data_IF_841261616593
#
_entry.id   IF_841261616593
#
_cell.length_a   1.000
_cell.length_b   1.000
_cell.length_c   1.000
_cell.angle_alpha   90.00
_cell.angle_beta   90.00
_cell.angle_gamma   90.00
#
_symmetry.space_group_name_H-M   'P 1'
#
loop_
_entity.id
_entity.type
_entity.pdbx_description
1 polymer ?
#
# COMPACT_ATOMS: atom_id res chain seq x y z
N UNK A 1 -38.92 -37.71 1.21
CA UNK A 1 -38.61 -35.91 1.60
C UNK A 1 -36.91 -36.16 2.19
N UNK A 2 -36.32 -36.25 1.46
CA UNK A 2 -34.71 -36.04 1.72
C UNK A 2 -33.99 -35.11 1.66
N UNK A 3 -33.65 -34.44 2.55
CA UNK A 3 -32.86 -33.11 2.79
C UNK A 3 -31.40 -33.92 2.28
N UNK A 4 -30.39 -33.66 1.75
CA UNK A 4 -29.04 -34.32 1.60
C UNK A 4 -28.28 -33.33 2.53
N UNK A 5 -27.91 -33.32 3.74
CA UNK A 5 -26.56 -32.85 4.29
C UNK A 5 -25.55 -32.95 4.03
N UNK A 6 -24.87 -32.23 2.84
CA UNK A 6 -23.90 -31.84 2.95
C UNK A 6 -23.02 -30.57 3.74
N UNK A 7 -22.84 -31.08 4.84
CA UNK A 7 -21.89 -29.70 5.72
C UNK A 7 -20.22 -30.00 5.36
N UNK A 8 -19.74 -29.33 4.61
CA UNK A 8 -18.17 -29.35 4.50
C UNK A 8 -17.56 -30.46 5.45
N UNK A 9 -16.93 -31.09 4.09
CA UNK A 9 -15.85 -31.56 4.10
C UNK A 9 -14.52 -31.26 3.55
N UNK A 10 -14.10 -30.31 3.71
CA UNK A 10 -13.05 -29.55 3.51
C UNK A 10 -11.58 -29.88 4.61
N UNK A 11 -11.33 -31.24 4.61
CA UNK A 11 -10.12 -31.39 5.75
C UNK A 11 -8.63 -30.40 5.49
N UNK A 12 -8.56 -29.84 4.13
CA UNK A 12 -7.37 -28.44 3.62
C UNK A 12 -7.69 -27.37 4.52
N UNK A 13 -9.01 -27.00 4.56
CA UNK A 13 -9.30 -25.75 5.24
C UNK A 13 -9.29 -26.04 6.73
N UNK A 14 -9.46 -26.75 7.34
CA UNK A 14 -9.02 -27.34 8.79
C UNK A 14 -7.24 -27.16 8.98
N UNK A 15 -6.67 -27.79 8.00
CA UNK A 15 -5.78 -28.04 8.35
C UNK A 15 -4.73 -26.36 7.99
N UNK A 16 -5.44 -26.05 7.23
CA UNK A 16 -4.61 -24.64 6.82
C UNK A 16 -5.17 -23.52 8.26
N UNK A 17 -6.42 -23.59 9.11
CA UNK A 17 -6.75 -23.52 9.82
C UNK A 17 -6.13 -23.68 11.35
N UNK A 18 -5.80 -25.16 10.92
CA UNK A 18 -4.94 -25.76 12.29
C UNK A 18 -3.70 -25.11 12.40
N UNK A 19 -3.00 -25.03 11.12
CA UNK A 19 -0.85 -24.26 10.78
C UNK A 19 -1.22 -23.08 11.44
N UNK A 20 -2.24 -22.17 11.34
CA UNK A 20 -2.57 -20.94 11.56
C UNK A 20 -1.97 -20.65 13.03
N UNK A 21 -2.88 -21.54 13.52
CA UNK A 21 -2.85 -21.62 15.33
C UNK A 21 -2.00 -22.15 16.11
N UNK A 22 -1.11 -22.98 15.15
CA UNK A 22 0.60 -23.52 15.35
C UNK A 22 1.99 -21.94 15.03
N UNK A 23 1.22 -21.35 14.14
CA UNK A 23 1.86 -20.05 14.12
C UNK A 23 2.27 -19.71 15.20
N UNK A 24 3.57 -19.52 15.84
CA UNK A 24 4.25 -18.63 17.03
C UNK A 24 3.71 -16.78 16.33
N UNK A 25 3.34 -16.23 17.55
CA UNK A 25 3.16 -14.70 17.50
C UNK A 25 4.13 -14.10 16.99
N UNK A 26 3.53 -13.10 15.72
CA UNK A 26 4.52 -12.55 14.88
C UNK A 26 4.35 -10.66 14.88
N UNK A 27 4.52 -9.95 14.32
CA UNK A 27 4.60 -8.34 14.41
C UNK A 27 4.74 -7.74 12.71
N UNK A 28 4.09 -6.84 12.46
CA UNK A 28 3.96 -6.26 11.30
C UNK A 28 5.78 -5.97 10.55
N UNK A 29 6.16 -6.36 9.36
CA UNK A 29 7.66 -6.66 9.23
C UNK A 29 8.57 -6.88 10.17
N UNK A 30 8.43 -8.10 10.69
CA UNK A 30 8.97 -8.57 12.22
C UNK A 30 10.28 -8.18 12.37
N UNK A 31 11.44 -7.82 10.84
CA UNK A 31 12.81 -7.24 10.72
C UNK A 31 12.67 -5.94 11.32
N UNK A 32 11.94 -5.16 11.23
CA UNK A 32 12.19 -3.76 11.64
C UNK A 32 11.78 -3.77 13.45
N UNK A 33 10.66 -4.48 13.77
CA UNK A 33 10.57 -4.70 14.88
C UNK A 33 11.54 -5.30 15.78
N UNK A 34 12.19 -6.13 15.37
CA UNK A 34 13.80 -7.00 15.79
C UNK A 34 14.74 -6.10 15.60
N UNK A 35 14.77 -4.97 14.52
CA UNK A 35 15.84 -4.65 14.52
C UNK A 35 15.86 -2.92 15.50
N UNK A 36 14.41 -2.16 16.31
CA UNK A 36 14.46 -1.58 16.79
C UNK A 36 14.21 -1.39 17.91
N UNK A 37 13.59 -3.15 18.33
CA UNK A 37 13.27 -3.09 20.06
C UNK A 37 11.90 -2.77 19.89
N UNK A 38 11.19 -2.05 19.53
CA UNK A 38 9.72 -1.45 19.06
C UNK A 38 8.99 -2.26 18.54
N UNK A 39 7.85 -2.09 19.76
CA UNK A 39 6.44 -3.01 19.43
C UNK A 39 5.79 -2.30 18.50
N UNK A 40 5.13 -3.06 17.29
CA UNK A 40 4.19 -2.78 15.90
C UNK A 40 3.56 -1.32 16.38
N UNK A 41 3.09 -1.01 17.39
CA UNK A 41 1.87 0.02 17.73
C UNK A 41 2.93 1.41 17.98
N UNK A 42 4.30 1.09 18.00
CA UNK A 42 5.14 1.91 18.47
C UNK A 42 5.56 2.56 16.73
N UNK A 43 4.77 2.13 15.58
CA UNK A 43 5.23 2.60 14.20
C UNK A 43 4.07 2.67 13.65
N UNK A 44 2.65 1.92 13.98
CA UNK A 44 2.10 1.33 13.26
C UNK A 44 0.55 1.94 13.86
N UNK A 45 -0.62 2.32 13.27
CA UNK A 45 -1.96 2.51 14.05
C UNK A 45 -2.96 1.20 13.84
N UNK A 46 -3.72 0.87 15.16
CA UNK A 46 -3.82 -0.87 14.66
C UNK A 46 -2.80 -1.91 15.21
N UNK A 47 -1.79 -1.26 15.31
CA UNK A 47 -0.95 -2.44 15.32
C UNK A 47 -0.39 -3.50 14.36
N UNK A 48 -0.80 -3.08 13.22
CA UNK A 48 -0.65 -3.72 11.74
C UNK A 48 -1.03 -2.44 10.12
N UNK A 49 -0.52 -3.08 9.51
CA UNK A 49 -1.08 -2.24 8.14
C UNK A 49 0.01 -1.20 7.56
N UNK A 50 -0.13 -0.48 6.91
CA UNK A 50 0.63 0.57 6.35
C UNK A 50 0.46 1.95 7.25
N UNK A 51 -0.71 1.70 7.90
CA UNK A 51 -1.34 3.26 8.22
C UNK A 51 0.08 4.08 9.77
N UNK A 52 0.95 4.94 9.50
CA UNK A 52 2.14 4.76 10.46
C UNK A 52 2.03 5.99 11.43
N UNK A 53 1.98 5.49 12.49
CA UNK A 53 2.49 6.71 14.00
C UNK A 53 3.36 8.05 13.14
N UNK A 54 3.47 8.61 14.15
CA UNK A 54 4.60 9.47 13.98
C UNK A 54 6.13 9.31 14.06
N UNK A 55 6.02 8.29 15.05
CA UNK A 55 7.34 7.33 14.80
C UNK A 55 7.66 6.30 13.75
N UNK A 56 6.52 5.83 13.62
CA UNK A 56 7.19 5.22 12.10
C UNK A 56 7.29 6.47 10.75
N UNK A 57 6.51 7.06 10.86
CA UNK A 57 7.10 8.53 9.22
C UNK A 57 8.64 8.87 10.09
N UNK A 58 8.82 8.90 11.30
CA UNK A 58 10.04 9.51 11.64
C UNK A 58 11.30 8.29 11.08
N UNK A 59 10.75 6.43 11.60
CA UNK A 59 12.18 6.02 11.07
C UNK A 59 11.69 5.62 9.41
N UNK A 60 11.01 6.17 8.97
CA UNK A 60 10.59 5.92 7.47
C UNK A 60 11.78 7.42 6.90
N UNK A 61 11.56 8.30 7.29
CA UNK A 61 12.47 9.36 6.88
C UNK A 61 14.12 9.47 7.35
N UNK A 62 14.07 8.58 8.46
CA UNK A 62 15.59 8.38 8.66
C UNK A 62 16.07 7.57 8.45
N UNK A 63 15.36 6.53 6.93
CA UNK A 63 16.12 5.70 6.12
C UNK A 63 16.11 4.58 6.55
N UNK A 64 15.09 4.12 7.79
CA UNK A 64 15.18 2.86 8.53
C UNK A 64 16.10 2.38 9.29
N UNK A 65 17.24 4.01 9.63
CA UNK A 65 18.38 3.12 10.18
C UNK A 65 18.33 2.75 11.45
N UNK A 66 17.10 3.49 12.84
CA UNK A 66 17.35 3.14 13.73
C UNK A 66 17.45 2.30 14.56
N UNK A 67 17.65 1.51 15.82
CA UNK A 67 18.26 0.27 16.08
C UNK A 67 18.28 0.70 17.49
N UNK A 68 18.27 -1.09 18.32
CA UNK A 68 18.15 -0.51 20.03
C UNK A 68 19.58 -1.13 20.07
N UNK A 69 20.50 -0.67 19.19
CA UNK A 69 22.12 -0.98 19.67
C UNK A 69 22.84 -2.36 19.94
N UNK A 70 21.88 -3.16 19.34
CA UNK A 70 22.29 -4.76 19.21
C UNK A 70 22.28 -5.37 17.88
N UNK A 71 23.72 -6.09 17.55
CA UNK A 71 23.97 -6.84 16.84
C UNK A 71 23.26 -8.06 16.05
N UNK A 72 23.47 -8.70 15.02
CA UNK A 72 23.15 -9.88 15.00
C UNK A 72 21.17 -10.16 14.36
N UNK A 73 20.65 -8.93 14.30
CA UNK A 73 19.04 -9.48 13.41
C UNK A 73 19.34 -9.46 12.45
N UNK A 74 18.39 -10.56 12.11
CA UNK A 74 17.88 -10.94 10.58
C UNK A 74 17.13 -10.55 10.08
N UNK A 75 17.65 -9.58 8.49
CA UNK A 75 16.77 -8.93 7.77
C UNK A 75 15.56 -9.17 7.08
N UNK A 76 15.37 -10.48 7.73
CA UNK A 76 14.18 -11.33 6.60
C UNK A 76 12.48 -11.33 7.73
N UNK A 77 11.60 -11.16 6.79
CA UNK A 77 10.58 -11.01 7.10
C UNK A 77 9.28 -11.47 6.27
N UNK A 78 8.39 -12.50 6.49
CA UNK A 78 7.24 -13.01 5.62
C UNK A 78 5.84 -12.73 6.15
N UNK A 79 4.78 -12.42 4.93
CA UNK A 79 4.10 -11.62 5.01
C UNK A 79 3.04 -12.81 4.35
N UNK A 80 1.60 -13.23 4.75
CA UNK A 80 0.62 -13.84 4.07
C UNK A 80 -0.97 -13.05 4.31
N UNK A 81 -1.84 -12.81 2.80
CA UNK A 81 -3.04 -12.60 3.37
C UNK A 81 -3.75 -13.18 2.48
N UNK A 82 -4.53 -14.18 3.07
CA UNK A 82 -5.37 -14.33 2.51
C UNK A 82 -7.13 -14.67 2.41
N UNK A 83 -7.78 -14.39 1.55
CA UNK A 83 -9.34 -13.76 1.30
C UNK A 83 -10.39 -14.72 1.23
N UNK A 84 -11.83 -14.61 1.91
CA UNK A 84 -12.77 -15.47 1.23
C UNK A 84 -13.62 -14.57 1.25
N UNK A 85 -14.27 -14.21 -0.29
CA UNK A 85 -15.02 -13.57 -1.01
C UNK A 85 -16.15 -13.95 -1.43
N UNK A 86 -17.17 -13.03 -1.82
CA UNK A 86 -18.40 -13.01 -2.49
C UNK A 86 -18.95 -11.92 -3.00
N UNK A 87 -18.84 -11.27 -4.39
CA UNK A 87 -19.68 -10.96 -5.21
C UNK A 87 -21.27 -10.82 -5.10
N UNK A 88 -21.90 -10.28 -5.23
CA UNK A 88 -23.52 -9.48 -5.37
C UNK A 88 -24.00 -10.43 -6.74
N UNK A 89 -23.25 -10.14 -7.81
CA UNK A 89 -23.56 -10.95 -9.25
C UNK A 89 -22.30 -11.55 -9.43
N UNK A 90 -22.40 -13.02 -10.08
CA UNK A 90 -20.95 -13.13 -11.00
C UNK A 90 -20.33 -13.18 -11.55
N UNK A 91 -19.57 -13.02 -11.59
CA UNK A 91 -18.45 -12.56 -12.36
C UNK A 91 -18.30 -13.16 -13.67
N UNK A 92 -18.21 -12.49 -14.46
CA UNK A 92 -18.41 -12.74 -16.50
C UNK A 92 -17.41 -11.75 -16.89
N UNK A 93 -15.61 -11.98 -17.46
CA UNK A 93 -15.06 -13.35 -17.07
C UNK A 93 -15.12 -13.48 -15.32
N UNK A 94 -15.08 -14.99 -15.11
CA UNK A 94 -14.51 -15.24 -13.47
C UNK A 94 -12.47 -14.82 -13.69
N UNK A 95 -12.33 -14.55 -12.59
CA UNK A 95 -11.17 -14.11 -12.56
C UNK A 95 -9.97 -15.15 -12.73
N UNK A 96 -8.81 -14.74 -12.71
CA UNK A 96 -8.03 -16.17 -13.30
C UNK A 96 -7.74 -16.92 -12.53
N UNK A 97 -7.97 -18.47 -12.30
CA UNK A 97 -8.06 -19.47 -12.10
C UNK A 97 -8.90 -19.30 -11.09
N UNK A 98 -9.98 -18.78 -10.56
CA UNK A 98 -10.85 -18.49 -9.59
C UNK A 98 -12.29 -19.11 -9.94
N UNK A 99 -13.11 -19.28 -9.26
CA UNK A 99 -14.73 -19.30 -10.01
C UNK A 99 -15.12 -17.87 -10.11
N UNK A 100 -16.47 -17.70 -11.05
CA UNK A 100 -17.29 -16.87 -11.12
C UNK A 100 -17.70 -15.99 -9.93
N UNK A 101 -17.98 -16.46 -8.30
CA UNK A 101 -18.49 -16.19 -7.35
C UNK A 101 -18.09 -17.05 -6.26
N UNK A 102 -18.37 -16.82 -5.18
CA UNK A 102 -17.93 -17.35 -3.93
C UNK A 102 -16.29 -17.89 -3.81
N UNK A 103 -15.11 -17.78 -3.70
CA UNK A 103 -13.99 -17.38 -4.13
C UNK A 103 -13.19 -17.66 -2.71
N UNK A 104 -12.24 -18.63 -2.36
CA UNK A 104 -11.19 -18.52 -1.57
C UNK A 104 -9.75 -18.48 -2.47
N UNK A 105 -9.09 -17.55 -1.56
CA UNK A 105 -7.59 -17.67 -2.19
C UNK A 105 -6.39 -16.86 -0.65
N UNK A 106 -5.30 -17.86 -1.67
CA UNK A 106 -4.55 -17.07 -0.53
C UNK A 106 -3.32 -16.09 -2.08
N UNK A 107 -4.14 -14.74 -1.08
CA UNK A 107 -4.17 -13.29 -2.68
C UNK A 107 -2.74 -12.96 -2.38
N UNK A 108 -1.68 -13.25 -1.06
CA UNK A 108 -0.77 -12.56 -1.54
C UNK A 108 0.36 -13.30 -0.89
N UNK A 109 1.32 -14.32 -0.93
CA UNK A 109 2.46 -14.57 -0.26
C UNK A 109 3.64 -13.64 -0.29
N UNK A 110 4.25 -13.05 0.54
CA UNK A 110 5.68 -12.30 0.49
C UNK A 110 6.57 -12.43 1.50
N UNK A 111 7.83 -12.15 0.45
CA UNK A 111 9.07 -12.03 1.59
C UNK A 111 9.37 -10.94 1.16
N UNK A 112 9.93 -10.60 2.38
CA UNK A 112 10.61 -8.71 2.81
C UNK A 112 12.21 -8.99 3.52
N UNK A 113 13.35 -8.56 2.59
CA UNK A 113 14.73 -7.82 3.10
C UNK A 113 14.58 -6.65 3.51
N UNK A 114 14.55 -6.30 4.86
CA UNK A 114 14.35 -4.94 5.38
C UNK A 114 15.10 -5.08 6.13
N UNK A 115 15.69 -4.03 6.52
CA UNK A 115 16.50 -3.78 7.93
C UNK A 115 17.39 -2.18 7.52
N UNK A 116 18.33 -2.17 8.62
CA UNK A 116 19.60 -1.26 8.64
C UNK A 116 20.63 -1.98 7.66
N UNK A 117 21.39 -1.43 6.73
CA UNK A 117 22.60 -1.81 5.93
C UNK A 117 23.51 -1.03 6.43
N UNK A 118 23.38 0.25 6.93
CA UNK A 118 24.52 0.81 7.61
C UNK A 118 23.65 2.61 8.53
N UNK A 119 24.86 2.66 9.30
CA UNK A 119 24.47 3.91 10.05
C UNK A 119 23.54 5.11 9.49
N UNK A 120 23.45 4.98 8.23
CA UNK A 120 23.02 6.30 6.98
C UNK A 120 22.12 5.83 5.94
N UNK A 121 22.47 4.14 5.94
CA UNK A 121 21.46 3.70 5.06
C UNK A 121 20.28 2.09 5.60
N UNK A 122 19.14 2.50 5.11
CA UNK A 122 18.35 1.20 5.26
C UNK A 122 17.38 1.27 4.16
N UNK A 123 16.26 -0.23 4.42
CA UNK A 123 15.33 -0.40 3.48
C UNK A 123 14.75 -1.42 2.81
N UNK A 124 13.59 -1.66 2.72
CA UNK A 124 13.24 -2.64 2.25
C UNK A 124 13.69 -3.00 0.83
N UNK A 125 12.90 -4.35 0.25
CA UNK A 125 12.40 -5.13 -1.11
C UNK A 125 12.12 -6.25 -0.72
N UNK A 126 10.69 -6.01 -1.25
CA UNK A 126 9.72 -7.47 -1.11
C UNK A 126 9.09 -8.07 -2.49
N UNK A 127 9.20 -9.10 -2.52
CA UNK A 127 9.08 -10.09 -3.55
C UNK A 127 7.88 -10.89 -2.68
N UNK A 128 6.59 -10.95 -4.15
CA UNK A 128 5.64 -11.54 -3.92
C UNK A 128 5.07 -12.05 -4.60
N UNK A 129 4.35 -13.28 -4.35
CA UNK A 129 3.50 -14.73 -4.79
C UNK A 129 2.23 -14.02 -4.80
N UNK A 130 1.81 -13.66 -6.02
CA UNK A 130 0.33 -13.17 -6.38
C UNK A 130 -0.60 -14.79 -6.59
N UNK A 131 -1.40 -15.12 -5.58
CA UNK A 131 -2.13 -17.04 -5.26
C UNK A 131 -3.07 -16.71 -6.35
N UNK A 132 -3.81 -15.46 -7.35
CA UNK A 132 -4.79 -15.69 -8.44
C UNK A 132 -4.03 -15.44 -9.70
N UNK A 133 -2.90 -14.69 -9.78
CA UNK A 133 -2.05 -14.57 -11.12
C UNK A 133 -1.62 -15.76 -10.81
N UNK A 134 -0.33 -16.36 -10.16
CA UNK A 134 -0.08 -17.74 -10.26
C UNK A 134 1.90 -17.23 -10.25
N UNK A 135 2.03 -16.06 -10.10
CA UNK A 135 3.37 -15.27 -10.41
C UNK A 135 4.01 -14.93 -9.10
N UNK A 136 5.65 -15.28 -9.15
CA UNK A 136 6.59 -14.64 -8.18
C UNK A 136 6.90 -13.45 -8.82
N UNK A 137 7.02 -12.17 -8.56
CA UNK A 137 7.56 -11.07 -8.60
C UNK A 137 8.58 -10.42 -8.08
N UNK A 138 9.38 -9.22 -8.46
CA UNK A 138 9.56 -7.95 -7.46
C UNK A 138 8.29 -7.40 -7.14
N UNK A 139 8.37 -6.93 -6.29
CA UNK A 139 7.09 -5.95 -5.58
C UNK A 139 7.40 -4.47 -5.00
N UNK A 140 7.32 -3.87 -4.18
CA UNK A 140 7.79 -2.60 -3.84
C UNK A 140 9.19 -2.38 -3.08
N UNK A 141 9.66 -1.98 -3.81
CA UNK A 141 10.93 -1.33 -2.94
C UNK A 141 11.40 -0.47 -2.88
N UNK A 142 11.94 0.05 -1.51
CA UNK A 142 12.66 1.23 -0.71
C UNK A 142 13.51 1.06 -0.22
N UNK A 143 14.81 1.81 -0.69
CA UNK A 143 16.31 1.72 -0.21
C UNK A 143 16.57 3.44 0.03
N UNK A 144 16.98 3.82 0.76
CA UNK A 144 17.42 5.35 1.92
C UNK A 144 18.30 5.48 1.67
N UNK A 145 19.29 6.48 1.87
CA UNK A 145 20.29 7.02 2.93
C UNK A 145 20.40 7.95 3.13
N UNK A 146 20.32 8.46 4.21
CA UNK A 146 20.18 9.64 5.08
C UNK A 146 21.46 10.65 6.06
N UNK A 147 21.19 12.01 5.80
CA UNK A 147 22.47 12.45 6.98
C UNK A 147 21.74 13.57 7.38
N UNK A 148 22.29 14.11 8.56
CA UNK A 148 21.53 15.26 9.52
C UNK A 148 22.75 16.31 8.96
N UNK A 149 21.94 17.31 9.24
CA UNK A 149 23.07 18.79 9.47
C UNK A 149 22.08 19.66 10.04
N UNK A 150 23.23 20.48 10.79
CA UNK A 150 22.81 21.80 12.08
C UNK A 150 23.10 22.52 11.45
N UNK A 151 22.00 23.70 11.39
CA UNK A 151 21.87 24.93 10.86
C UNK A 151 21.62 26.02 11.97
N UNK A 152 22.47 26.37 13.16
CA UNK A 152 21.99 27.10 13.45
C UNK A 152 21.01 26.63 14.89
N UNK A 153 20.20 27.02 15.07
CA UNK A 153 18.76 26.40 15.94
C UNK A 153 18.01 25.43 15.23
N UNK A 154 18.00 25.50 13.78
CA UNK A 154 17.66 24.12 13.50
C UNK A 154 18.02 23.15 12.52
N UNK A 155 17.43 22.09 12.18
CA UNK A 155 18.39 20.84 11.88
C UNK A 155 17.58 20.56 10.32
N UNK A 156 18.43 20.20 9.53
CA UNK A 156 17.92 19.25 8.38
C UNK A 156 18.35 18.46 8.30
N UNK A 157 17.19 17.24 7.85
CA UNK A 157 17.52 15.72 7.41
C UNK A 157 17.86 15.79 5.72
N UNK A 158 18.58 15.33 5.23
CA UNK A 158 18.89 14.88 3.66
C UNK A 158 19.17 13.49 3.60
N UNK A 159 17.90 13.17 2.65
CA UNK A 159 17.79 11.43 1.94
C UNK A 159 18.28 11.61 0.32
N UNK A 160 18.52 10.21 0.22
CA UNK A 160 18.23 9.76 -0.91
C UNK A 160 17.36 8.58 -1.16
N UNK A 161 16.53 8.31 -2.23
CA UNK A 161 15.40 7.16 -2.18
C UNK A 161 15.59 6.57 -3.29
N UNK A 162 15.81 5.29 -3.71
CA UNK A 162 16.00 4.40 -4.81
C UNK A 162 14.45 3.38 -4.55
N UNK A 163 13.72 3.46 -5.42
CA UNK A 163 12.63 2.72 -5.44
C UNK A 163 12.01 2.11 -7.20
N UNK A 164 11.04 1.11 -7.18
CA UNK A 164 10.87 0.69 -7.95
C UNK A 164 8.92 1.25 -8.26
N UNK A 165 8.36 2.18 -7.06
CA UNK A 165 7.12 2.31 -7.43
C UNK A 165 6.26 3.75 -7.33
N UNK A 166 5.99 4.68 -8.09
CA UNK A 166 6.07 5.93 -7.28
C UNK A 166 5.10 5.86 -6.33
N UNK A 167 5.40 6.90 -5.47
CA UNK A 167 4.65 7.18 -4.63
C UNK A 167 5.05 6.15 -3.55
N UNK A 168 5.58 5.10 -3.54
CA UNK A 168 6.19 3.47 -2.35
C UNK A 168 7.05 4.63 -1.51
N UNK A 169 7.76 5.46 -1.65
CA UNK A 169 9.04 6.36 -0.91
C UNK A 169 8.14 7.41 0.01
N UNK A 170 6.83 8.18 -0.18
CA UNK A 170 6.25 8.68 0.41
C UNK A 170 6.70 8.58 2.09
N UNK A 171 6.43 9.59 2.88
CA UNK A 171 6.52 8.94 4.01
C UNK A 171 5.45 8.66 4.65
N UNK A 172 4.72 9.29 4.17
CA UNK A 172 3.39 9.21 5.09
C UNK A 172 2.51 7.48 4.93
N UNK A 173 2.50 7.39 4.15
CA UNK A 173 2.29 6.34 3.47
C UNK A 173 0.72 7.09 3.31
N UNK A 174 -0.06 7.84 2.68
CA UNK A 174 -0.96 8.53 2.45
C UNK A 174 -1.16 8.33 0.53
N UNK A 175 -0.40 8.36 0.08
CA UNK A 175 -0.72 8.38 -1.29
C UNK A 175 -0.68 7.06 -1.93
N UNK A 176 -0.66 7.07 -3.01
CA UNK A 176 -1.42 5.66 -3.64
C UNK A 176 -1.40 4.05 -3.44
N UNK A 177 0.46 3.85 -3.24
CA UNK A 177 0.90 2.93 -3.13
C UNK A 177 0.50 2.18 -1.71
N UNK A 178 -0.11 3.38 -1.02
CA UNK A 178 -0.25 2.81 0.75
C UNK A 178 -1.42 3.05 0.80
N UNK A 179 -2.49 3.90 0.34
CA UNK A 179 -3.85 4.31 0.60
C UNK A 179 -4.43 3.46 0.35
N UNK A 180 -5.61 3.71 1.60
CA UNK A 180 -7.02 2.90 1.84
C UNK A 180 -8.00 2.81 1.27
N UNK A 181 -7.90 1.47 0.43
CA UNK A 181 -8.16 0.09 1.46
C UNK A 181 -6.80 -0.67 1.78
N UNK A 182 -6.05 -0.71 2.59
CA UNK A 182 -4.29 -1.31 2.71
C UNK A 182 -4.49 -2.80 1.89
N UNK A 183 -5.47 -3.86 1.81
CA UNK A 183 -6.31 -4.73 1.87
C UNK A 183 -7.61 -4.69 0.80
N UNK A 184 -7.80 -5.35 0.15
CA UNK A 184 -9.03 -5.83 -0.98
C UNK A 184 -8.88 -7.36 -1.06
N UNK A 185 -10.40 -7.36 -1.57
CA UNK A 185 -10.15 -9.14 -2.23
C UNK A 185 -9.47 -9.46 -3.42
N UNK A 186 -8.81 -10.20 -3.58
CA UNK A 186 -7.85 -10.43 -5.29
C UNK A 186 -9.11 -11.09 -6.08
N UNK A 187 -10.43 -11.56 -5.95
CA UNK A 187 -11.31 -11.70 -6.26
C UNK A 187 -12.41 -10.74 -6.90
N UNK A 188 -12.56 -9.73 -5.92
CA UNK A 188 -13.11 -8.49 -5.61
C UNK A 188 -12.64 -7.41 -7.22
N UNK A 189 -13.56 -6.30 -7.65
CA UNK A 189 -13.30 -5.36 -8.81
C UNK A 189 -12.44 -3.65 -7.97
N UNK A 190 -11.83 -3.73 -6.62
CA UNK A 190 -10.89 -2.89 -6.34
C UNK A 190 -11.95 -1.54 -6.63
N UNK A 191 -11.27 -0.31 -6.87
CA UNK A 191 -11.60 1.13 -7.61
C UNK A 191 -11.74 1.46 -8.23
N UNK A 192 -12.04 0.19 -9.41
CA UNK A 192 -12.46 0.28 -11.07
C UNK A 192 -10.87 0.29 -11.73
N UNK A 193 -11.17 0.54 -13.07
CA UNK A 193 -10.32 0.05 -13.94
C UNK A 193 -8.98 1.31 -14.51
N UNK A 194 -9.71 2.70 -13.87
CA UNK A 194 -9.08 3.80 -14.10
C UNK A 194 -8.19 4.17 -13.21
N UNK A 195 -7.20 4.81 -13.56
CA UNK A 195 -6.19 5.41 -12.46
C UNK A 195 -5.02 6.42 -12.98
N UNK A 196 -4.63 7.26 -12.65
CA UNK A 196 -3.39 8.45 -12.73
C UNK A 196 -2.11 7.97 -12.52
N UNK A 197 -1.45 8.43 -13.71
CA UNK A 197 -0.01 7.24 -13.64
C UNK A 197 0.38 7.59 -12.13
N UNK A 198 0.50 8.42 -11.97
CA UNK A 198 1.30 8.66 -10.81
C UNK A 198 0.23 7.72 -9.89
N UNK A 199 -1.00 7.20 -9.51
CA UNK A 199 -1.19 6.07 -8.80
C UNK A 199 -1.42 4.40 -9.42
N UNK A 200 -0.31 4.76 -9.48
CA UNK A 200 0.18 3.08 -9.71
C UNK A 200 0.64 2.44 -11.40
N UNK A 201 0.31 3.27 -12.12
CA UNK A 201 -0.01 3.16 -13.51
C UNK A 201 1.23 2.70 -13.97
N UNK A 202 3.41 2.79 -13.50
CA UNK A 202 3.99 2.46 -13.79
C UNK A 202 4.55 1.60 -12.77
N UNK A 203 4.03 1.15 -11.72
CA UNK A 203 4.45 0.61 -10.42
C UNK A 203 5.18 -0.95 -11.09
N UNK A 204 6.37 -0.79 -10.29
CA UNK A 204 7.38 -2.44 -10.66
C UNK A 204 8.40 -2.32 -12.11
N UNK A 205 7.38 -1.74 -12.91
CA UNK A 205 7.97 -1.54 -14.10
C UNK A 205 9.25 -0.35 -13.97
N UNK A 206 9.17 0.88 -13.08
CA UNK A 206 10.48 1.56 -13.43
C UNK A 206 11.53 1.54 -12.14
N UNK A 207 12.19 2.20 -12.42
CA UNK A 207 13.26 2.52 -11.01
C UNK A 207 13.44 4.49 -11.22
N UNK A 208 13.13 4.37 -9.28
CA UNK A 208 13.00 6.45 -9.41
C UNK A 208 14.59 6.18 -8.30
N UNK A 209 14.94 7.57 -8.47
CA UNK A 209 15.56 8.12 -7.33
C UNK A 209 15.52 9.49 -7.75
N UNK A 210 15.02 9.98 -5.82
CA UNK A 210 14.56 11.04 -5.82
C UNK A 210 15.82 11.36 -4.22
N UNK A 211 15.63 12.77 -4.30
CA UNK A 211 16.28 13.50 -3.43
C UNK A 211 15.33 14.05 -2.34
N UNK A 212 15.50 14.14 -1.12
CA UNK A 212 14.56 14.71 -0.13
C UNK A 212 15.14 14.93 1.12
N UNK A 213 14.80 16.47 1.67
CA UNK A 213 14.99 16.88 2.73
C UNK A 213 13.77 17.23 3.66
N UNK A 214 14.03 17.05 5.05
CA UNK A 214 13.01 17.04 6.52
C UNK A 214 13.67 18.50 6.70
N UNK A 215 12.96 19.67 6.98
CA UNK A 215 13.71 21.14 7.77
C UNK A 215 12.83 21.01 8.91
N UNK A 216 13.72 21.64 9.63
CA UNK A 216 12.98 21.94 11.13
C UNK A 216 11.62 20.64 11.78
N UNK A 217 12.13 19.83 11.20
CA UNK A 217 10.92 18.31 11.59
C UNK A 217 9.89 18.57 11.40
N UNK A 218 9.47 19.68 10.33
CA UNK A 218 8.19 20.23 10.11
C UNK A 218 7.95 19.96 8.26
N UNK A 219 9.11 20.97 7.51
CA UNK A 219 8.75 20.65 6.44
C UNK A 219 9.19 19.95 5.50
N UNK A 220 8.72 18.94 4.41
CA UNK A 220 9.11 17.99 3.85
C UNK A 220 9.26 18.93 2.48
N UNK A 221 10.40 18.42 1.21
CA UNK A 221 10.64 18.38 0.29
C UNK A 221 11.36 17.23 -0.37
N UNK A 222 10.72 16.96 -1.39
CA UNK A 222 11.41 16.10 -2.70
C UNK A 222 11.84 15.98 -4.03
N UNK A 223 11.95 15.83 -4.92
CA UNK A 223 12.44 16.04 -6.66
C UNK A 223 13.29 14.58 -6.48
N UNK A 224 12.39 13.87 -7.45
CA UNK A 224 13.43 12.44 -8.01
C UNK A 224 12.87 12.49 -9.78
N UNK A 225 13.18 11.60 -10.45
CA UNK A 225 13.01 11.29 -11.24
C UNK A 225 13.25 9.35 -11.73
N UNK A 226 12.27 8.67 -12.49
CA UNK A 226 11.93 7.64 -13.27
C UNK A 226 12.76 7.16 -14.28
N UNK A 227 12.81 5.73 -14.15
CA UNK A 227 13.53 5.26 -15.68
C UNK A 227 12.72 3.94 -15.88
N UNK A 228 12.28 3.71 -16.78
CA UNK A 228 11.95 2.35 -17.12
C UNK A 228 12.94 1.14 -17.51
N UNK A 229 12.70 0.00 -16.33
CA UNK A 229 13.51 -1.01 -16.84
C UNK A 229 13.40 -1.30 -18.18
N UNK A 230 14.33 -2.51 -19.07
CA UNK A 230 13.92 -2.87 -19.94
C UNK A 230 13.64 -4.07 -19.66
N UNK A 231 12.81 -4.48 -20.20
CA UNK A 231 11.65 -5.71 -21.09
C UNK A 231 12.52 -6.89 -20.44
N UNK A 232 13.80 -7.02 -20.43
CA UNK A 232 14.32 -8.38 -20.05
C UNK A 232 14.71 -7.97 -18.37
N UNK A 233 15.00 -6.96 -17.91
CA UNK A 233 15.14 -7.07 -16.62
C UNK A 233 13.65 -7.27 -16.20
N UNK A 234 12.34 -6.98 -16.64
CA UNK A 234 11.85 -7.00 -15.80
C UNK A 234 11.28 -8.34 -15.85
N UNK A 235 11.33 -9.03 -17.28
CA UNK A 235 11.37 -10.81 -16.69
C UNK A 235 12.20 -11.22 -16.25
N UNK A 236 13.22 -10.64 -15.64
CA UNK A 236 14.06 -11.65 -14.95
C UNK A 236 13.76 -11.47 -13.36
N UNK A 237 12.72 -10.86 -12.78
CA UNK A 237 12.28 -9.74 -11.52
C UNK A 237 10.98 -10.03 -11.66
N UNK A 238 10.37 -11.64 -12.45
CA UNK A 238 9.22 -12.29 -12.45
C UNK A 238 8.27 -11.05 -12.96
N UNK A 239 8.44 -9.89 -13.69
CA UNK A 239 7.52 -8.94 -13.77
C UNK A 239 7.23 -9.05 -15.12
N UNK A 240 5.57 -9.45 -16.02
CA UNK A 240 5.38 -8.94 -17.21
C UNK A 240 6.24 -8.01 -17.75
N UNK A 241 6.34 -8.53 -19.43
CA UNK A 241 6.99 -7.79 -20.27
C UNK A 241 5.94 -6.56 -20.42
N UNK A 242 6.58 -5.22 -20.11
CA UNK A 242 6.18 -4.09 -20.50
C UNK A 242 6.82 -3.06 -21.42
N UNK A 243 6.53 -2.73 -22.73
CA UNK A 243 6.49 -1.83 -23.96
C UNK A 243 6.77 -0.86 -23.57
N UNK A 244 6.56 -0.27 -22.73
CA UNK A 244 6.04 1.52 -22.47
C UNK A 244 7.02 1.92 -21.95
N UNK A 245 8.06 3.21 -22.72
CA UNK A 245 9.07 3.14 -21.98
C UNK A 245 9.16 5.17 -21.70
N UNK A 246 9.13 5.30 -20.49
CA UNK A 246 9.41 6.66 -20.08
C UNK A 246 10.76 7.55 -20.51
N UNK A 247 10.12 8.64 -21.64
CA UNK A 247 11.25 9.20 -22.02
C UNK A 247 12.08 10.21 -21.36
N UNK A 248 11.00 10.84 -19.97
CA UNK A 248 11.70 12.25 -19.85
C UNK A 248 10.62 12.67 -18.60
N UNK A 249 10.68 13.03 -17.62
CA UNK A 249 9.99 12.68 -16.15
C UNK A 249 10.45 13.76 -14.46
N UNK A 250 9.80 14.48 -14.37
CA UNK A 250 10.14 15.22 -13.10
C UNK A 250 8.87 14.83 -12.18
N UNK A 251 9.38 14.05 -11.05
CA UNK A 251 8.71 13.99 -9.85
C UNK A 251 9.06 14.86 -8.78
N UNK A 252 7.92 15.32 -7.65
CA UNK A 252 8.45 16.57 -6.81
C UNK A 252 7.18 16.25 -5.93
N UNK A 253 7.40 16.36 -4.43
CA UNK A 253 6.80 16.58 -3.30
C UNK A 253 7.00 17.65 -2.27
N UNK A 254 5.79 18.03 -1.93
CA UNK A 254 6.41 19.04 -0.93
C UNK A 254 5.31 18.74 0.49
N UNK A 255 5.41 18.34 1.59
CA UNK A 255 4.50 18.38 2.97
C UNK A 255 4.72 19.38 3.88
N UNK A 256 3.91 19.60 4.40
CA UNK A 256 4.21 20.07 6.16
C UNK A 256 3.38 18.97 6.81
N UNK A 257 4.23 19.18 8.01
CA UNK A 257 3.83 18.18 9.01
C UNK A 257 3.96 18.41 10.98
N UNK A 258 2.99 18.20 11.25
CA UNK A 258 3.22 18.76 12.90
C UNK A 258 2.99 17.59 13.86
N UNK A 259 3.63 17.00 14.48
CA UNK A 259 3.56 16.07 15.36
C UNK A 259 3.41 16.60 16.75
N UNK A 260 2.26 16.15 17.91
CA UNK A 260 2.18 17.09 18.75
C UNK A 260 1.95 15.88 20.05
N UNK A 261 1.54 15.57 21.12
CA UNK A 261 1.63 14.97 22.41
C UNK A 261 0.05 13.84 22.43
N UNK A 262 -0.77 14.33 21.10
CA UNK A 262 -2.07 13.42 21.33
C UNK A 262 -2.63 13.80 20.37
N UNK A 263 -1.86 14.84 19.14
CA UNK A 263 -2.26 14.38 17.61
C UNK A 263 -1.53 14.59 17.27
N UNK A 264 -1.00 14.15 15.69
CA UNK A 264 -0.66 14.44 14.64
C UNK A 264 -1.26 14.50 13.34
N UNK A 265 -0.27 15.26 12.40
CA UNK A 265 -1.56 15.68 11.05
C UNK A 265 -0.34 16.07 9.93
N UNK A 266 -0.48 15.79 8.62
CA UNK A 266 0.20 16.63 8.04
C UNK A 266 -0.46 16.87 6.48
N UNK A 267 -0.15 17.90 5.87
CA UNK A 267 -0.86 18.43 4.96
C UNK A 267 0.23 18.27 3.06
N UNK A 268 0.12 17.33 2.33
CA UNK A 268 0.87 17.31 1.11
C UNK A 268 0.49 17.92 -0.14
N UNK A 269 1.44 18.19 -1.06
CA UNK A 269 1.22 18.13 -2.59
C UNK A 269 2.14 17.45 -3.03
N UNK A 270 1.93 17.04 -4.27
CA UNK A 270 2.77 15.99 -5.25
C UNK A 270 2.06 16.35 -6.65
N UNK A 271 3.16 15.85 -7.49
CA UNK A 271 3.23 16.09 -9.08
C UNK A 271 4.15 15.16 -9.23
N UNK A 272 3.39 15.20 -10.96
CA UNK A 272 4.64 14.37 -11.69
C UNK A 272 4.16 14.65 -13.25
N UNK A 273 5.49 15.02 -14.20
CA UNK A 273 4.89 15.20 -15.26
C UNK A 273 6.04 14.22 -15.73
N UNK A 274 5.28 13.43 -16.67
CA UNK A 274 5.91 12.59 -17.55
C UNK A 274 5.76 12.38 -19.38
N UNK A 275 6.35 11.92 -19.55
CA UNK A 275 6.37 11.50 -21.19
C UNK A 275 6.68 9.35 -21.25
N UNK A 276 5.39 9.45 -21.83
CA UNK A 276 5.79 7.81 -22.36
C UNK A 276 5.74 7.43 -23.37
N UNK A 277 6.22 6.84 -24.15
CA UNK A 277 6.44 6.21 -25.28
C UNK A 277 5.81 4.91 -24.94
N UNK A 278 4.49 4.93 -26.28
CA UNK A 278 3.46 3.54 -25.46
C UNK A 278 4.42 1.78 -25.91
N UNK A 279 4.98 2.03 -26.94
CA UNK A 279 5.56 1.07 -27.61
C UNK A 279 7.14 1.74 -27.79
N UNK A 280 8.17 0.83 -27.17
CA UNK A 280 9.25 1.03 -27.24
C UNK A 280 10.15 -0.04 -28.47
N UNK A 281 9.28 -0.99 -29.02
CA UNK A 281 9.84 -1.70 -29.83
C UNK A 281 9.49 -0.80 -31.43
N UNK A 282 9.02 0.03 -31.33
CA UNK A 282 8.54 0.56 -32.69
C UNK A 282 8.94 2.26 -32.39
N UNK A 283 9.34 3.39 -33.53
CA UNK A 283 9.20 4.48 -33.27
C UNK A 283 7.68 4.84 -33.44
N UNK A 284 7.14 5.85 -32.62
CA UNK A 284 5.72 5.99 -32.43
C UNK A 284 5.76 7.37 -31.58
N UNK A 285 4.47 7.69 -31.60
CA UNK A 285 4.25 8.98 -30.65
C UNK A 285 4.31 8.61 -29.36
N UNK A 286 5.28 9.99 -28.85
CA UNK A 286 4.85 10.32 -27.03
C UNK A 286 3.98 10.86 -26.80
N UNK A 287 3.49 10.25 -25.52
CA UNK A 287 2.23 10.50 -24.59
C UNK A 287 2.75 11.44 -24.00
N UNK A 288 2.07 12.35 -23.19
CA UNK A 288 2.27 13.17 -21.98
C UNK A 288 1.44 13.54 -21.02
N UNK A 289 1.83 13.31 -20.01
CA UNK A 289 1.18 13.13 -18.48
C UNK A 289 1.49 14.14 -17.42
N UNK A 290 0.54 14.85 -17.31
CA UNK A 290 0.79 15.94 -16.04
C UNK A 290 -0.26 15.34 -14.91
N UNK A 291 0.02 15.11 -13.74
CA UNK A 291 -0.53 15.27 -12.63
C UNK A 291 -0.37 15.46 -11.55
N UNK A 292 -1.24 16.39 -10.66
CA UNK A 292 -1.35 16.86 -9.31
C UNK A 292 -1.73 16.37 -8.49
N UNK A 293 -1.16 15.99 -7.47
CA UNK A 293 -1.80 15.32 -6.01
C UNK A 293 -1.76 16.69 -5.29
N UNK A 294 -3.07 16.16 -3.99
CA UNK A 294 -3.44 16.95 -2.44
C UNK A 294 -3.40 15.51 -1.55
N UNK A 295 -2.91 15.76 -0.13
CA UNK A 295 -3.33 14.65 0.43
C UNK A 295 -3.05 15.41 1.92
N UNK A 296 -3.53 14.81 2.94
CA UNK A 296 -3.86 15.23 4.28
C UNK A 296 -4.07 14.05 5.32
N UNK A 297 -3.26 14.31 6.28
CA UNK A 297 -3.87 13.10 7.11
C UNK A 297 -4.14 13.52 8.57
N UNK A 298 -4.89 13.51 9.64
CA UNK A 298 -4.92 14.23 11.02
C UNK A 298 -5.29 12.24 11.64
N UNK A 299 -4.20 12.60 13.18
CA UNK A 299 -4.60 11.52 13.86
C UNK A 299 -4.76 12.14 15.42
N UNK A 300 -5.71 11.38 15.78
CA UNK A 300 -5.63 12.05 17.41
C UNK A 300 -5.71 10.34 18.23
N UNK A 301 -4.48 10.68 19.14
CA UNK A 301 -3.58 9.63 19.07
C UNK A 301 -4.01 9.85 20.70
N UNK A 302 -4.33 10.11 21.70
CA UNK A 302 -5.00 10.52 22.48
C UNK A 302 -4.04 9.55 23.81
N UNK A 303 -4.55 8.75 24.35
CA UNK A 303 -4.22 7.57 25.27
C UNK A 303 -3.33 7.07 24.54
N UNK A 304 -3.69 6.85 23.34
CA UNK A 304 -3.67 5.73 22.48
C UNK A 304 -4.28 4.52 22.87
N UNK A 305 -5.23 4.23 23.99
CA UNK A 305 -6.31 3.62 24.00
C UNK A 305 -7.37 3.82 23.39
N UNK A 306 -8.18 4.99 22.73
CA UNK A 306 -8.50 5.40 21.14
C UNK A 306 -7.97 6.06 20.35
N UNK A 307 -8.06 5.68 19.24
CA UNK A 307 -7.12 6.13 18.19
C UNK A 307 -8.19 6.41 17.05
N UNK A 308 -8.03 7.87 16.67
CA UNK A 308 -9.31 8.39 15.39
C UNK A 308 -7.72 8.64 14.72
N UNK A 309 -8.26 8.31 13.00
CA UNK A 309 -7.42 8.80 11.83
C UNK A 309 -8.25 8.85 10.97
N UNK A 310 -8.13 10.42 10.56
CA UNK A 310 -9.07 10.90 9.30
C UNK A 310 -7.87 11.49 8.03
N UNK A 311 -8.22 10.57 6.88
CA UNK A 311 -7.22 10.73 5.67
C UNK A 311 -7.65 11.16 4.45
N UNK A 312 -7.09 11.53 3.29
CA UNK A 312 -7.77 11.65 2.24
C UNK A 312 -6.63 12.19 1.23
N UNK A 313 -7.14 11.91 0.02
CA UNK A 313 -6.25 12.11 -1.69
C UNK A 313 -6.81 12.74 -2.60
N UNK A 314 -6.59 13.72 -2.90
CA UNK A 314 -6.97 13.79 -4.42
C UNK A 314 -5.91 13.79 -5.83
N UNK A 315 -6.59 13.29 -6.80
CA UNK A 315 -5.14 13.31 -7.82
C UNK A 315 -5.72 13.71 -9.03
N UNK A 316 -5.36 14.78 -9.45
CA UNK A 316 -5.86 15.17 -11.28
C UNK A 316 -4.73 14.60 -11.88
N UNK A 317 -4.92 14.08 -13.22
CA UNK A 317 -4.37 14.01 -14.62
C UNK A 317 -4.63 14.75 -15.54
N UNK A 318 -3.75 15.57 -16.24
CA UNK A 318 -4.06 15.91 -17.50
C UNK A 318 -2.84 15.05 -18.38
N UNK A 319 -3.98 14.14 -19.42
CA UNK A 319 -3.49 13.12 -20.66
C UNK A 319 -3.34 13.74 -22.20
N UNK A 320 -2.33 13.95 -22.49
CA UNK A 320 -2.21 14.39 -24.04
C UNK A 320 -1.74 13.18 -24.73
N UNK A 321 -2.36 12.57 -25.73
CA UNK A 321 -2.44 11.50 -26.84
C UNK A 321 -1.02 12.01 -27.60
N UNK A 322 -0.09 11.38 -27.83
CA UNK A 322 1.11 12.12 -28.69
C UNK A 322 0.43 11.72 -30.54
N UNK A 323 -0.09 11.06 -30.72
CA UNK A 323 -0.62 10.48 -32.04
C UNK A 323 -1.38 11.78 -32.71
N UNK A 324 -2.84 12.15 -31.75
CA UNK A 324 -3.52 12.97 -32.49
C UNK A 324 -3.62 14.44 -31.83
N UNK A 325 -2.99 14.63 -30.35
CA UNK A 325 -2.97 15.51 -29.48
C UNK A 325 -4.05 15.72 -28.83
N UNK A 326 -5.14 14.61 -28.60
CA UNK A 326 -6.19 14.52 -27.97
C UNK A 326 -6.04 14.78 -26.08
N UNK A 327 -6.45 15.51 -25.91
CA UNK A 327 -6.56 15.99 -24.54
C UNK A 327 -7.33 15.13 -23.89
N UNK A 328 -7.06 14.33 -22.69
CA UNK A 328 -8.21 13.77 -21.61
C UNK A 328 -7.87 14.06 -20.25
N UNK A 329 -8.92 14.10 -19.49
CA UNK A 329 -8.13 14.11 -17.59
C UNK A 329 -8.81 13.33 -17.03
N UNK A 330 -8.32 12.86 -16.20
CA UNK A 330 -9.02 11.86 -14.70
C UNK A 330 -8.84 12.27 -13.32
N UNK A 331 -9.50 12.28 -12.30
CA UNK A 331 -9.68 12.84 -11.29
C UNK A 331 -9.73 11.72 -10.41
N UNK A 332 -9.15 11.43 -8.98
CA UNK A 332 -9.43 10.68 -8.16
C UNK A 332 -9.65 10.93 -7.14
N UNK A 333 -10.52 10.22 -6.03
CA UNK A 333 -10.67 10.95 -4.67
C UNK A 333 -10.54 10.30 -3.78
N UNK A 334 -10.05 9.62 -2.70
CA UNK A 334 -10.45 8.99 -1.66
C UNK A 334 -10.32 9.96 -0.08
N UNK A 335 -11.58 9.33 0.33
CA UNK A 335 -11.41 9.54 1.45
C UNK A 335 -11.37 8.65 2.67
N UNK A 336 -10.50 8.20 3.66
CA UNK A 336 -11.00 7.52 4.55
C UNK A 336 -10.90 8.67 6.42
N UNK A 337 -11.53 7.56 6.73
CA UNK A 337 -12.04 7.13 8.50
C UNK A 337 -11.93 6.25 9.15
N UNK A 338 -11.08 5.72 10.15
CA UNK A 338 -10.37 4.78 10.85
C UNK A 338 -10.81 5.13 12.48
N UNK A 339 -10.82 4.01 13.08
CA UNK A 339 -11.13 3.81 14.83
C UNK A 339 -10.24 3.01 15.25
N UNK A 340 -9.54 2.77 16.18
CA UNK A 340 -8.73 1.71 16.69
C UNK A 340 -9.41 1.70 18.52
N UNK A 341 -9.48 1.16 18.80
CA UNK A 341 -9.45 0.40 20.11
C UNK A 341 -8.65 -0.41 20.82
N UNK A 342 -7.91 0.32 21.78
CA UNK A 342 -6.56 -0.26 22.25
C UNK A 342 -5.71 -1.12 21.75
N UNK A 343 -5.48 -0.55 19.96
CA UNK A 343 -4.80 -1.12 18.91
C UNK A 343 -5.16 -2.79 18.50
N UNK A 344 -6.40 -3.25 19.30
CA UNK A 344 -6.79 -4.37 19.25
C UNK A 344 -7.86 -4.51 17.75
N UNK A 345 -8.99 -3.76 18.30
CA UNK A 345 -10.37 -3.52 17.70
C UNK A 345 -9.67 -2.36 16.61
N UNK A 346 -10.05 -2.99 15.15
CA UNK A 346 -10.87 -1.55 14.64
C UNK A 346 -11.84 -1.74 13.42
N UNK A 347 -12.32 -0.63 13.15
CA UNK A 347 -13.58 -0.12 12.52
C UNK A 347 -12.83 0.61 11.04
N UNK A 348 -13.13 0.72 10.06
CA UNK A 348 -12.69 1.69 8.91
C UNK A 348 -13.67 2.28 7.72
N UNK A 349 -13.98 3.24 7.44
CA UNK A 349 -14.91 3.39 6.12
C UNK A 349 -14.06 3.85 5.29
N UNK A 350 -14.15 3.80 4.18
CA UNK A 350 -13.45 4.57 2.85
C UNK A 350 -14.76 5.21 1.69
N UNK A 351 -14.46 6.33 1.39
CA UNK A 351 -14.49 6.70 -0.04
C UNK A 351 -13.95 6.86 -1.26
N UNK A 352 -14.09 6.09 -2.18
CA UNK A 352 -13.18 6.32 -3.55
C UNK A 352 -14.09 6.43 -4.67
N UNK A 353 -13.88 7.53 -5.30
CA UNK A 353 -14.19 7.92 -6.87
C UNK A 353 -13.32 8.43 -7.51
N UNK A 354 -13.70 7.74 -8.72
CA UNK A 354 -12.93 7.93 -10.47
C UNK A 354 -13.65 8.73 -11.48
N UNK A 355 -13.08 9.36 -12.22
CA UNK A 355 -13.75 10.16 -13.25
C UNK A 355 -13.21 11.13 -14.04
N UNK A 356 -13.17 11.11 -15.25
CA UNK A 356 -12.73 11.31 -16.25
C UNK A 356 -13.32 11.89 -17.65
N UNK A 357 -12.59 12.32 -18.76
CA UNK A 357 -12.91 12.57 -19.89
C UNK A 357 -14.12 11.32 -20.64
N UNK A 358 -13.41 10.19 -20.39
CA UNK A 358 -13.80 9.17 -20.49
C UNK A 358 -15.30 8.58 -19.79
N UNK A 359 -16.77 8.44 -20.06
CA UNK A 359 -17.25 8.25 -19.06
C UNK A 359 -17.50 6.54 -18.40
N UNK A 360 -16.70 5.93 -18.83
CA UNK A 360 -16.03 4.68 -18.80
C UNK A 360 -15.05 4.69 -17.62
N UNK A 361 -14.37 5.82 -17.57
CA UNK A 361 -13.55 5.69 -16.21
C UNK A 361 -14.35 6.37 -14.61
N UNK A 362 -15.82 6.51 -14.98
CA UNK A 362 -16.58 6.65 -13.67
C UNK A 362 -16.82 5.77 -13.05
N UNK A 363 -15.75 5.73 -11.55
CA UNK A 363 -16.32 4.35 -10.54
C UNK A 363 -16.22 5.20 -9.47
N UNK A 364 -17.07 4.91 -8.68
CA UNK A 364 -17.56 5.18 -7.10
C UNK A 364 -18.21 4.01 -6.40
N UNK A 365 -17.64 4.16 -4.59
CA UNK A 365 -18.13 3.10 -3.81
C UNK A 365 -17.53 3.65 -2.81
N UNK A 366 -17.94 2.98 -1.77
CA UNK A 366 -17.89 2.99 -0.41
C UNK A 366 -16.95 1.49 0.46
N UNK A 367 -16.06 1.61 1.18
CA UNK A 367 -15.37 0.46 1.50
C UNK A 367 -15.89 0.63 3.66
N UNK A 368 -16.12 -0.61 3.94
CA UNK A 368 -16.92 -0.85 5.64
C UNK A 368 -15.93 -1.72 5.80
N UNK A 369 -15.05 -1.48 6.84
CA UNK A 369 -14.19 -2.12 7.20
C UNK A 369 -14.19 -2.72 8.67
N UNK A 370 -14.22 -4.29 9.34
CA UNK A 370 -14.04 -4.27 10.87
C UNK A 370 -13.17 -4.65 11.09
N UNK A 371 -11.83 -5.07 11.33
CA UNK A 371 -10.77 -6.26 12.01
C UNK A 371 -10.51 -6.25 13.52
N UNK A 372 -9.93 -7.07 14.04
CA UNK A 372 -9.17 -7.83 15.04
C UNK A 372 -7.78 -7.95 14.82
N UNK A 373 -6.95 -7.51 15.64
CA UNK A 373 -5.66 -7.46 15.89
C UNK A 373 -5.02 -8.75 17.49
N UNK A 374 -5.18 -9.56 17.16
CA UNK A 374 -5.33 -10.29 18.84
C UNK A 374 -4.10 -9.98 19.48
N UNK A 375 -3.04 -9.76 18.66
CA UNK A 375 -1.83 -9.15 19.75
C UNK A 375 -1.31 -7.88 19.58
N UNK A 376 -2.56 -7.07 19.44
CA UNK A 376 -2.33 -5.33 18.78
C UNK A 376 -2.26 -4.97 20.26
N UNK A 377 -2.47 -5.02 21.84
CA UNK A 377 -1.98 -4.02 22.90
C UNK A 377 -0.75 -3.86 22.65
N UNK A 378 -0.38 -2.64 23.33
CA UNK A 378 1.07 -2.28 23.93
C UNK A 378 1.66 -3.16 24.81
N UNK A 379 1.22 -3.25 25.66
CA UNK A 379 1.92 -4.90 26.44
C UNK A 379 1.43 -6.86 25.95
N UNK A 380 1.07 -6.62 24.87
CA UNK A 380 0.86 -8.05 24.18
C UNK A 380 2.07 -8.79 23.74
N UNK A 381 2.72 -9.36 24.98
CA UNK A 381 3.61 -10.69 24.51
C UNK A 381 3.38 -11.88 23.90
N UNK A 382 3.47 -11.69 22.53
CA UNK A 382 3.68 -12.80 22.02
C UNK A 382 3.79 -13.96 22.42
N UNK A 383 3.25 -15.20 22.42
CA UNK A 383 3.61 -16.49 23.20
C UNK A 383 4.65 -17.22 23.02
N UNK A 384 5.56 -16.91 22.21
CA UNK A 384 7.05 -17.36 22.07
C UNK A 384 7.62 -16.14 21.53
N UNK A 385 8.86 -16.51 22.55
CA UNK A 385 10.02 -15.14 22.35
C UNK A 385 10.86 -15.49 21.18
N UNK A 386 10.55 -16.51 20.41
CA UNK A 386 11.46 -16.39 18.90
C UNK A 386 11.03 -16.69 18.04
N UNK A 387 9.95 -16.23 17.81
CA UNK A 387 9.26 -15.73 16.25
C UNK A 387 8.26 -14.42 16.71
N UNK A 388 8.64 -12.99 15.88
CA UNK A 388 7.70 -12.02 15.98
C UNK A 388 6.76 -12.18 14.99
N UNK A 389 5.65 -12.44 15.18
CA UNK A 389 4.06 -12.91 14.48
C UNK A 389 3.51 -11.76 14.97
N UNK A 390 2.41 -11.29 13.92
CA UNK A 390 1.39 -10.30 13.87
C UNK A 390 0.18 -11.14 12.95
N UNK A 391 -0.92 -11.02 13.36
CA UNK A 391 -2.53 -11.52 12.89
C UNK A 391 -3.66 -10.54 12.75
N UNK A 392 -3.93 -9.71 11.63
CA UNK A 392 -4.91 -9.37 11.63
C UNK A 392 -6.19 -9.96 11.18
N UNK A 393 -7.20 -10.36 11.17
CA UNK A 393 -8.67 -10.55 11.13
C UNK A 393 -9.52 -9.69 10.92
N UNK A 394 -9.89 -9.85 9.78
CA UNK A 394 -10.83 -8.52 9.58
C UNK A 394 -11.87 -9.11 7.99
N UNK A 395 -13.55 -8.32 8.18
CA UNK A 395 -14.69 -8.19 7.00
C UNK A 395 -14.35 -7.00 6.61
N UNK A 396 -14.56 -6.58 5.31
CA UNK A 396 -14.77 -6.37 5.03
C UNK A 396 -16.08 -6.12 4.01
N UNK A 397 -16.95 -4.87 3.52
CA UNK A 397 -17.83 -4.65 2.26
C UNK A 397 -17.64 -3.43 1.63
N UNK A 398 -17.72 -3.56 0.32
CA UNK A 398 -17.60 -3.05 -0.87
C UNK A 398 -18.83 -2.58 -1.05
N UNK A 399 -19.35 -1.64 -1.71
CA UNK A 399 -20.26 -1.11 -2.40
C UNK A 399 -20.34 0.06 -3.38
N UNK A 400 -20.78 -0.13 -4.46
CA UNK A 400 -20.20 0.56 -5.80
C UNK A 400 -21.67 1.71 -5.93
N UNK A 401 -21.61 2.81 -6.08
CA UNK A 401 -22.73 3.25 -6.84
C UNK A 401 -22.71 3.76 -8.39
N UNK A 402 -21.50 3.60 -8.66
CA UNK A 402 -21.40 3.67 -10.50
C UNK A 402 -19.91 2.84 -10.73
N UNK A 403 -19.91 1.49 -11.60
CA UNK A 403 -18.57 0.91 -11.40
C UNK A 403 -18.61 1.21 -13.35
N UNK A 404 -17.33 1.36 -13.76
CA UNK A 404 -17.13 1.84 -15.07
C UNK A 404 -17.81 2.03 -16.11
N UNK A 405 -18.40 3.70 -15.87
CA UNK A 405 -19.11 4.47 -15.92
C UNK A 405 -20.76 4.15 -16.00
N UNK A 406 -21.47 2.97 -15.44
CA UNK A 406 -22.40 2.65 -15.09
C UNK A 406 -23.00 2.64 -13.81
N UNK A 407 -24.39 3.29 -13.78
CA UNK A 407 -25.05 3.10 -12.59
C UNK A 407 -25.94 2.18 -12.14
N UNK A 408 -26.84 1.98 -13.20
CA UNK A 408 -27.51 0.44 -13.57
C UNK A 408 -26.21 -0.51 -13.40
N UNK A 409 -26.63 -1.38 -12.43
CA UNK A 409 -26.15 -2.76 -11.94
C UNK A 409 -24.64 -2.78 -11.46
N UNK A 410 -24.60 -1.46 -11.22
CA UNK A 410 -22.90 -1.38 -10.19
C UNK A 410 -22.81 -1.94 -8.86
N UNK A 411 -24.53 -2.25 -8.53
CA UNK A 411 -24.30 -2.82 -6.93
C UNK A 411 -24.28 -4.62 -7.21
N UNK A 412 -24.34 -4.54 -8.36
CA UNK A 412 -23.94 -6.41 -8.71
C UNK A 412 -22.27 -6.65 -8.47
N UNK A 413 -21.86 -5.12 -8.37
CA UNK A 413 -19.96 -5.29 -7.87
C UNK A 413 -19.86 -5.16 -6.70
N UNK A 414 -21.00 -5.35 -5.81
CA UNK A 414 -20.66 -5.12 -4.54
C UNK A 414 -19.96 -6.70 -4.21
N UNK A 415 -19.37 -5.91 -2.85
CA UNK A 415 -18.10 -7.33 -2.39
C UNK A 415 -18.38 -7.62 -1.39
N UNK A 416 -18.81 -8.64 -0.71
CA UNK A 416 -18.04 -9.18 0.75
C UNK A 416 -16.97 -9.99 0.82
N UNK A 417 -15.70 -9.67 1.90
CA UNK A 417 -15.03 -10.48 2.14
C UNK A 417 -14.64 -10.73 3.71
N UNK A 418 -13.77 -11.80 3.98
CA UNK A 418 -13.40 -12.12 5.50
C UNK A 418 -11.79 -12.26 4.75
N UNK A 419 -11.04 -11.44 5.68
CA UNK A 419 -9.31 -11.98 5.23
C UNK A 419 -8.45 -11.90 6.84
N UNK A 420 -7.87 -12.77 6.28
CA UNK A 420 -6.71 -13.16 7.59
C UNK A 420 -5.09 -12.56 6.97
N UNK A 421 -4.73 -11.93 7.59
CA UNK A 421 -3.17 -11.02 7.36
C UNK A 421 -2.40 -11.31 8.40
N UNK A 422 -1.32 -12.39 7.75
CA UNK A 422 0.08 -12.34 9.00
C UNK A 422 1.29 -12.09 7.88
N UNK A 423 1.62 -11.24 9.35
CA UNK A 423 3.56 -10.79 9.25
C UNK A 423 4.11 -11.59 10.15
N UNK A 424 5.51 -12.07 9.97
CA UNK A 424 6.31 -13.06 10.44
C UNK A 424 7.88 -12.99 10.21
#
# INVERSE_FOLDING_TARGET
MNLPNRFFRCPTACLFLAAMVLAPAARAVPSFARQTGMECTGCHIGAFGPQLTPAGIRFKLGGYTDTDGKDGKVPLSGMLLADASRTRAAQDPPPDHLHANNNASLDQASLFVAGRASEHAGGFVQITYDGVARTLALDNTDLRWVTSREFGDSEALFGLTLNNNPTVQDPFNTLAAWGYPFVGPAAGFGTGSAAALIDGGLGGIVAGLSAYTLWDKHWYAELGSYRSMSPSLQSSLGLGRDFQKLEGNAYWRLAYLRDQKSSAWHVGMSGWSARVQPDRTAPGPVDSFRDLGLDADFQFLGTREHIVTLSGSLAGELHRTGSDGTLSHLVEQRLNASYSWQQTWGASTGYFATRGSDPAAATRGLVLQADWTPWGKEDARAPSPLLWANLKLGAQFWHYGTFDGAHAGASGHDTFSLFAWSAF
#
